data_IF_687148378230
#
_entry.id   IF_687148378230
#
_cell.length_a   1.000
_cell.length_b   1.000
_cell.length_c   1.000
_cell.angle_alpha   90.00
_cell.angle_beta   90.00
_cell.angle_gamma   90.00
#
_symmetry.space_group_name_H-M   'P 1'
#
loop_
_entity.id
_entity.type
_entity.pdbx_description
1 polymer ?
#
# COMPACT_ATOMS: atom_id res chain seq x y z
N UNK A 1 -72.62 44.12 35.05
CA UNK A 1 -71.98 42.69 35.48
C UNK A 1 -70.88 42.69 34.61
N UNK A 2 -69.52 42.16 34.96
CA UNK A 2 -68.47 42.23 34.44
C UNK A 2 -68.27 40.90 34.24
N UNK A 3 -67.72 40.47 32.69
CA UNK A 3 -67.36 39.15 32.29
C UNK A 3 -65.98 39.38 32.52
N UNK A 4 -65.39 38.74 33.56
CA UNK A 4 -63.56 38.02 33.85
C UNK A 4 -63.55 36.87 32.58
N UNK A 5 -62.63 37.35 31.58
CA UNK A 5 -62.46 36.14 31.00
C UNK A 5 -61.62 35.01 31.70
N UNK A 6 -62.22 33.88 31.41
CA UNK A 6 -61.19 32.46 32.12
C UNK A 6 -59.89 32.60 31.72
N UNK A 7 -59.02 33.13 32.52
CA UNK A 7 -57.76 32.91 31.47
C UNK A 7 -57.52 32.09 31.09
N UNK A 8 -56.52 31.94 29.92
CA UNK A 8 -56.07 30.13 29.56
C UNK A 8 -54.68 30.12 29.61
N UNK A 9 -54.35 29.66 31.30
CA UNK A 9 -53.42 29.40 31.89
C UNK A 9 -53.08 27.81 31.25
N UNK A 10 -53.34 27.38 30.41
CA UNK A 10 -53.06 26.09 29.92
C UNK A 10 -52.21 26.46 28.75
N UNK A 11 -52.02 27.73 28.26
CA UNK A 11 -51.25 28.03 27.22
C UNK A 11 -49.64 28.08 27.74
N UNK A 12 -49.64 28.38 28.57
CA UNK A 12 -48.59 28.63 29.50
C UNK A 12 -47.48 27.66 30.16
N UNK A 13 -47.81 26.41 29.76
CA UNK A 13 -46.76 25.12 30.06
C UNK A 13 -47.01 24.34 29.39
N UNK A 14 -47.58 24.98 27.80
CA UNK A 14 -47.22 23.92 26.99
C UNK A 14 -46.03 24.47 25.86
N UNK A 15 -45.49 25.76 25.72
CA UNK A 15 -44.66 26.05 25.72
C UNK A 15 -43.31 25.94 25.51
N UNK A 16 -43.18 26.11 26.48
CA UNK A 16 -41.64 25.23 27.36
C UNK A 16 -41.81 23.69 27.12
N UNK A 17 -42.39 22.93 27.04
CA UNK A 17 -42.67 21.52 26.98
C UNK A 17 -42.62 21.59 25.20
N UNK A 18 -43.10 22.10 24.73
CA UNK A 18 -42.75 22.04 22.97
C UNK A 18 -41.17 22.37 22.64
N UNK A 19 -40.37 23.50 23.36
CA UNK A 19 -39.03 23.67 23.17
C UNK A 19 -38.14 22.54 23.28
N UNK A 20 -38.54 21.85 24.20
CA UNK A 20 -37.98 20.81 25.08
C UNK A 20 -37.77 19.91 24.35
N UNK A 21 -39.32 18.79 23.75
CA UNK A 21 -39.33 18.06 22.94
C UNK A 21 -38.63 18.31 21.58
N UNK A 22 -38.54 19.42 20.90
CA UNK A 22 -38.35 20.09 19.75
C UNK A 22 -36.71 20.00 20.21
N UNK A 23 -36.21 20.36 20.74
CA UNK A 23 -34.35 20.11 21.11
C UNK A 23 -34.48 18.49 20.96
N UNK A 24 -34.91 17.39 21.26
CA UNK A 24 -34.96 16.28 21.31
C UNK A 24 -34.40 15.75 20.42
N UNK A 25 -35.79 15.87 19.72
CA UNK A 25 -36.00 15.29 18.39
C UNK A 25 -34.85 16.15 17.16
N UNK A 26 -34.26 17.39 17.12
CA UNK A 26 -33.21 18.14 16.95
C UNK A 26 -31.76 17.01 17.07
N UNK A 27 -31.61 16.45 18.07
CA UNK A 27 -30.36 16.04 18.49
C UNK A 27 -30.47 14.84 18.52
N UNK A 28 -31.77 14.21 18.40
CA UNK A 28 -32.23 12.68 17.86
C UNK A 28 -31.54 12.42 16.28
N UNK A 29 -32.45 13.35 15.58
CA UNK A 29 -32.37 13.93 13.74
C UNK A 29 -30.59 14.13 13.84
N UNK A 30 -29.82 14.76 14.45
CA UNK A 30 -28.36 15.06 14.34
C UNK A 30 -27.53 13.53 14.71
N UNK A 31 -28.13 13.01 15.79
CA UNK A 31 -27.51 11.91 16.06
C UNK A 31 -27.13 10.55 14.88
N UNK A 32 -28.24 11.30 14.11
CA UNK A 32 -28.69 9.76 13.05
C UNK A 32 -27.70 10.20 11.71
N UNK A 33 -27.73 11.52 11.13
CA UNK A 33 -27.51 11.87 10.17
C UNK A 33 -25.87 11.85 10.69
N UNK A 34 -25.16 11.98 11.68
CA UNK A 34 -24.10 12.01 11.89
C UNK A 34 -23.39 10.34 12.05
N UNK A 35 -24.46 9.51 12.16
CA UNK A 35 -24.35 8.07 12.26
C UNK A 35 -24.33 7.92 10.90
N UNK A 36 -25.32 8.02 9.79
CA UNK A 36 -25.26 7.85 8.46
C UNK A 36 -24.16 8.20 7.78
N UNK A 37 -23.09 9.58 7.94
CA UNK A 37 -21.90 9.96 7.57
C UNK A 37 -20.78 9.06 8.08
N UNK A 38 -20.89 9.11 9.38
CA UNK A 38 -19.89 8.02 10.37
C UNK A 38 -19.67 6.30 8.93
N UNK A 39 -20.94 5.93 8.72
CA UNK A 39 -21.20 4.96 7.96
C UNK A 39 -20.20 5.03 6.51
N UNK A 40 -20.75 6.02 5.96
CA UNK A 40 -20.03 6.40 4.39
C UNK A 40 -18.59 6.34 4.58
N UNK A 41 -18.60 7.23 5.52
CA UNK A 41 -16.89 7.41 5.86
C UNK A 41 -15.54 6.07 6.31
N UNK A 42 -16.09 5.39 7.01
CA UNK A 42 -15.72 3.68 7.64
C UNK A 42 -15.80 3.06 6.39
N UNK A 43 -16.88 3.03 5.42
CA UNK A 43 -17.17 2.34 4.44
C UNK A 43 -16.30 2.45 3.13
N UNK A 44 -15.89 3.66 2.79
CA UNK A 44 -14.90 4.41 1.96
C UNK A 44 -13.58 3.90 2.49
N UNK A 45 -13.31 4.41 3.53
CA UNK A 45 -11.62 4.45 3.91
C UNK A 45 -11.60 2.75 4.13
N UNK A 46 -12.91 1.47 4.62
CA UNK A 46 -12.00 0.37 4.67
C UNK A 46 -11.91 0.02 2.94
N UNK A 47 -12.55 0.78 2.21
CA UNK A 47 -12.21 0.26 0.40
C UNK A 47 -11.29 0.37 -0.01
N UNK A 48 -10.77 1.96 0.60
CA UNK A 48 -9.27 2.76 0.12
C UNK A 48 -8.22 1.54 0.58
N UNK A 49 -8.67 1.56 2.23
CA UNK A 49 -7.48 0.53 2.97
C UNK A 49 -7.27 -0.71 1.84
N UNK A 50 -8.42 -1.66 1.84
CA UNK A 50 -8.27 -2.59 0.96
C UNK A 50 -7.74 -2.90 -0.28
N UNK A 51 -7.66 -1.80 -1.04
CA UNK A 51 -7.13 -1.61 -1.53
C UNK A 51 -5.99 -1.21 -2.33
N UNK A 52 -5.40 -0.38 -1.58
CA UNK A 52 -4.27 0.27 -0.99
C UNK A 52 -3.10 -0.97 -0.82
N UNK A 53 -3.88 -1.85 0.33
CA UNK A 53 -3.01 -3.24 0.60
C UNK A 53 -2.87 -4.17 -0.05
N UNK A 54 -3.64 -4.56 -1.04
CA UNK A 54 -3.95 -4.84 -2.39
C UNK A 54 -2.55 -4.83 -3.18
N UNK A 55 -2.59 -3.50 -3.53
CA UNK A 55 -0.64 -2.90 -4.19
C UNK A 55 0.13 -3.28 -3.48
N UNK A 56 0.03 -2.67 -2.32
CA UNK A 56 1.26 -2.86 -1.59
C UNK A 56 1.94 -4.49 -1.19
N UNK A 57 1.04 -5.50 -1.26
CA UNK A 57 1.49 -6.77 -1.31
C UNK A 57 1.39 -7.01 -2.74
N UNK A 58 1.00 -6.65 -3.71
CA UNK A 58 1.36 -6.86 -4.72
C UNK A 58 2.66 -6.41 -5.69
N UNK A 59 3.32 -5.39 -5.08
CA UNK A 59 4.70 -4.83 -5.26
C UNK A 59 5.67 -5.29 -4.72
N UNK A 60 5.49 -5.75 -3.20
CA UNK A 60 6.06 -6.47 -2.38
C UNK A 60 6.24 -8.19 -3.24
N UNK A 61 5.57 -8.71 -3.63
CA UNK A 61 5.65 -10.06 -4.61
C UNK A 61 6.61 -9.76 -5.63
N UNK A 62 6.20 -8.55 -6.52
CA UNK A 62 7.33 -8.49 -7.33
C UNK A 62 8.59 -8.15 -6.53
N UNK A 63 9.02 -7.57 -6.10
CA UNK A 63 10.38 -7.26 -4.93
C UNK A 63 10.72 -8.66 -4.92
N UNK A 64 10.27 -9.26 -4.22
CA UNK A 64 11.01 -10.93 -3.38
C UNK A 64 11.21 -11.49 -5.28
N UNK A 65 10.03 -11.48 -5.78
CA UNK A 65 11.06 -11.93 -7.32
C UNK A 65 12.18 -11.81 -8.05
N UNK A 66 12.31 -10.15 -8.05
CA UNK A 66 13.69 -9.55 -8.05
C UNK A 66 14.71 -10.00 -7.04
N UNK A 67 14.76 -10.10 -6.13
CA UNK A 67 15.40 -10.61 -4.78
C UNK A 67 15.75 -11.96 -5.00
N UNK A 68 14.96 -13.00 -5.33
CA UNK A 68 14.77 -14.53 -5.08
C UNK A 68 15.90 -14.64 -6.68
N UNK A 69 15.46 -13.66 -7.86
CA UNK A 69 16.48 -13.39 -9.20
C UNK A 69 17.91 -13.23 -8.91
N UNK A 70 17.63 -12.03 -7.95
CA UNK A 70 19.22 -11.91 -7.64
C UNK A 70 19.99 -12.94 -6.95
N UNK A 71 19.80 -13.59 -6.22
CA UNK A 71 20.28 -14.57 -5.63
C UNK A 71 20.90 -15.99 -6.70
N UNK A 72 20.04 -16.06 -7.28
CA UNK A 72 20.29 -17.01 -8.81
C UNK A 72 21.19 -16.47 -8.97
N UNK A 73 20.94 -15.40 -9.61
CA UNK A 73 22.09 -14.48 -10.37
C UNK A 73 24.07 -14.71 -9.61
N UNK A 74 23.37 -14.45 -8.43
CA UNK A 74 24.97 -14.21 -7.63
C UNK A 74 25.21 -15.13 -7.46
N UNK A 75 24.45 -17.05 -7.49
CA UNK A 75 24.82 -18.41 -7.52
C UNK A 75 25.83 -18.94 -8.81
N UNK A 76 24.96 -18.19 -9.44
CA UNK A 76 25.39 -18.92 -10.74
C UNK A 76 27.01 -17.93 -11.33
N UNK A 77 27.13 -16.54 -10.52
CA UNK A 77 28.06 -16.35 -11.16
C UNK A 77 29.36 -16.81 -10.44
N UNK A 78 29.36 -16.81 -8.53
CA UNK A 78 30.05 -17.84 -8.17
C UNK A 78 30.56 -19.24 -8.51
N UNK A 79 29.68 -20.05 -9.14
CA UNK A 79 29.69 -20.95 -10.08
C UNK A 79 30.86 -21.10 -11.16
N UNK A 80 30.22 -19.79 -11.79
CA UNK A 80 31.45 -19.60 -13.19
C UNK A 80 32.56 -19.29 -12.84
N UNK A 81 32.75 -18.50 -11.51
CA UNK A 81 34.02 -17.76 -11.27
C UNK A 81 34.54 -18.94 -10.77
N UNK A 82 34.15 -20.20 -9.61
CA UNK A 82 34.86 -21.04 -9.50
C UNK A 82 34.97 -22.32 -10.33
N UNK A 83 34.42 -22.50 -11.29
CA UNK A 83 34.81 -23.22 -12.51
C UNK A 83 35.80 -22.54 -13.43
N UNK A 84 36.18 -21.10 -13.87
CA UNK A 84 37.25 -20.21 -13.97
C UNK A 84 38.21 -20.57 -13.24
N UNK A 85 38.74 -20.85 -12.09
CA UNK A 85 39.90 -21.23 -10.97
C UNK A 85 40.30 -19.73 -10.60
N UNK A 86 38.76 -19.29 -10.29
CA UNK A 86 39.05 -17.92 -8.92
C UNK A 86 38.44 -18.85 -7.68
N UNK A 87 38.14 -19.64 -7.59
CA UNK A 87 37.08 -20.30 -6.70
C UNK A 87 37.23 -21.76 -6.46
N UNK A 88 38.19 -22.60 -5.58
CA UNK A 88 38.31 -23.80 -5.39
C UNK A 88 36.87 -24.82 -4.77
N UNK A 89 36.07 -24.39 -5.29
CA UNK A 89 34.46 -25.01 -3.93
C UNK A 89 33.93 -25.71 -5.22
N UNK A 90 33.35 -25.66 -6.79
CA UNK A 90 32.95 -26.57 -7.06
C UNK A 90 32.84 -27.11 -8.57
N UNK A 91 33.55 -28.16 -8.30
CA UNK A 91 33.82 -29.27 -9.76
C UNK A 91 32.86 -28.81 -10.82
N UNK A 92 33.02 -27.72 -11.29
CA UNK A 92 32.05 -27.49 -12.81
C UNK A 92 32.96 -28.18 -13.86
N UNK A 93 32.37 -28.76 -14.81
CA UNK A 93 33.46 -29.11 -16.34
C UNK A 93 33.22 -27.87 -16.99
N UNK A 94 34.42 -27.58 -17.54
CA UNK A 94 34.17 -26.36 -18.35
C UNK A 94 33.75 -26.52 -19.39
N UNK A 95 33.23 -27.30 -19.79
CA UNK A 95 32.03 -27.54 -20.98
C UNK A 95 30.71 -27.36 -20.67
N UNK A 96 30.53 -26.87 -19.18
CA UNK A 96 29.12 -26.98 -18.89
C UNK A 96 28.87 -24.71 -18.52
N UNK A 97 30.07 -23.97 -19.09
CA UNK A 97 30.22 -22.97 -18.31
C UNK A 97 29.40 -21.69 -19.80
N UNK A 98 29.46 -22.22 -20.87
CA UNK A 98 28.44 -21.58 -22.18
C UNK A 98 27.26 -21.31 -21.54
N UNK A 99 26.61 -22.79 -20.91
CA UNK A 99 25.83 -23.17 -20.66
C UNK A 99 24.98 -22.06 -19.46
N UNK A 100 25.87 -21.98 -18.28
CA UNK A 100 25.43 -21.08 -17.05
C UNK A 100 25.72 -19.81 -17.64
N UNK A 101 26.60 -19.08 -18.30
CA UNK A 101 26.31 -18.15 -18.98
C UNK A 101 25.08 -17.49 -20.08
N UNK A 102 24.68 -18.59 -20.62
CA UNK A 102 23.12 -18.34 -20.88
C UNK A 102 22.17 -18.41 -20.25
N UNK A 103 21.50 -18.69 -19.28
CA UNK A 103 21.14 -19.27 -18.24
C UNK A 103 21.21 -18.01 -17.24
N UNK A 104 22.31 -17.33 -17.34
CA UNK A 104 22.61 -16.17 -16.22
C UNK A 104 22.35 -14.68 -17.35
N UNK A 105 22.23 -14.46 -18.64
CA UNK A 105 21.72 -14.00 -19.37
C UNK A 105 20.02 -14.16 -19.83
N UNK A 106 18.98 -15.45 -19.18
CA UNK A 106 17.95 -15.64 -19.14
C UNK A 106 16.90 -14.83 -17.83
N UNK A 107 17.91 -14.92 -17.09
CA UNK A 107 17.82 -14.64 -15.75
C UNK A 107 17.57 -13.64 -15.16
N UNK A 108 18.70 -12.67 -16.33
CA UNK A 108 18.64 -11.20 -16.22
C UNK A 108 17.79 -10.65 -17.16
N UNK A 109 17.68 -11.45 -18.13
CA UNK A 109 16.17 -10.92 -19.07
C UNK A 109 14.77 -10.87 -17.93
N UNK A 110 14.65 -12.32 -17.04
CA UNK A 110 13.64 -12.25 -16.64
C UNK A 110 13.33 -11.55 -15.39
N UNK A 111 14.74 -10.84 -14.67
CA UNK A 111 14.64 -9.74 -13.90
C UNK A 111 14.14 -8.52 -14.29
N UNK A 112 14.53 -8.25 -15.73
CA UNK A 112 13.88 -6.71 -16.32
C UNK A 112 12.67 -6.86 -16.57
N UNK A 113 12.12 -7.77 -17.20
CA UNK A 113 10.67 -8.03 -17.19
C UNK A 113 9.91 -8.19 -15.93
N UNK A 114 10.57 -8.91 -14.79
CA UNK A 114 9.74 -7.95 -13.77
C UNK A 114 9.51 -6.56 -13.31
N UNK A 115 10.66 -6.16 -13.56
CA UNK A 115 11.02 -4.38 -13.23
C UNK A 115 9.95 -3.79 -14.10
N UNK A 116 9.62 -4.12 -15.27
CA UNK A 116 9.11 -3.57 -16.50
C UNK A 116 7.31 -3.62 -15.61
N UNK A 117 7.21 -4.73 -15.43
CA UNK A 117 5.77 -4.81 -14.93
C UNK A 117 5.64 -4.32 -13.57
N UNK A 118 6.38 -4.12 -12.88
CA UNK A 118 6.38 -2.93 -11.95
C UNK A 118 6.09 -1.82 -12.47
N UNK A 119 6.98 -1.19 -13.43
CA UNK A 119 6.72 0.17 -13.73
C UNK A 119 5.13 -0.08 -14.59
N UNK A 120 5.14 -0.66 -15.20
CA UNK A 120 3.50 -0.75 -16.01
C UNK A 120 2.46 -0.90 -14.80
N UNK A 121 2.96 -1.22 -13.40
CA UNK A 121 1.60 -1.17 -12.48
C UNK A 121 1.51 -0.30 -11.48
N UNK A 122 2.78 0.66 -11.54
CA UNK A 122 3.03 2.38 -11.30
C UNK A 122 2.63 3.04 -12.32
N UNK A 123 2.74 3.27 -13.56
CA UNK A 123 1.97 3.59 -14.47
C UNK A 123 0.71 3.48 -14.47
N UNK A 124 0.00 2.40 -14.58
CA UNK A 124 -1.60 1.99 -14.50
C UNK A 124 -2.15 2.59 -13.09
N UNK A 125 -1.42 2.81 -11.85
CA UNK A 125 -1.96 2.62 -10.77
C UNK A 125 -1.62 4.50 -10.90
N UNK A 126 -1.05 5.47 -11.75
CA UNK A 126 -1.11 6.50 -11.73
C UNK A 126 -2.44 7.44 -12.89
N UNK A 127 -2.55 6.41 -14.14
CA UNK A 127 -3.71 6.51 -15.21
C UNK A 127 -4.91 6.09 -14.41
N UNK A 128 -5.38 5.24 -13.74
CA UNK A 128 -6.19 5.14 -12.63
C UNK A 128 -6.68 6.09 -11.61
N UNK A 129 -5.69 7.13 -11.25
CA UNK A 129 -5.61 7.70 -10.31
C UNK A 129 -5.94 7.13 -8.80
N UNK A 130 -5.23 6.07 -8.49
CA UNK A 130 -5.11 5.13 -7.52
C UNK A 130 -5.95 3.69 -7.42
N UNK A 131 -7.14 3.96 -6.63
CA UNK A 131 -7.54 2.86 -6.41
C UNK A 131 -9.71 3.35 -6.87
N UNK A 132 -8.72 3.55 -8.19
CA UNK A 132 -10.11 3.61 -8.86
C UNK A 132 -12.12 3.70 -8.70
N UNK A 133 -11.32 5.78 -8.47
CA UNK A 133 -13.02 5.85 -7.97
C UNK A 133 -13.53 7.10 -8.99
N UNK A 134 -14.66 6.86 -9.83
CA UNK A 134 -15.36 8.01 -9.49
C UNK A 134 -15.86 8.80 -8.68
N UNK A 135 -15.14 9.77 -8.31
CA UNK A 135 -16.00 10.60 -7.24
C UNK A 135 -15.22 10.71 -6.40
N UNK A 136 -13.81 10.34 -5.87
CA UNK A 136 -12.37 10.60 -4.93
C UNK A 136 -11.59 11.60 -5.67
N UNK A 137 -12.07 12.55 -6.51
CA UNK A 137 -11.23 13.08 -7.63
C UNK A 137 -10.01 13.30 -6.93
N UNK A 138 -9.64 13.31 -5.52
CA UNK A 138 -8.70 14.46 -4.84
C UNK A 138 -7.57 13.13 -3.76
N UNK A 139 -8.25 11.94 -3.49
CA UNK A 139 -8.21 10.85 -2.59
C UNK A 139 -6.52 10.74 -2.72
N UNK A 140 -5.72 10.07 -3.82
CA UNK A 140 -4.90 9.39 -3.99
C UNK A 140 -4.07 9.43 -5.21
N UNK A 141 -3.20 10.68 -4.91
CA UNK A 141 -2.20 11.17 -5.35
C UNK A 141 -0.65 10.77 -5.45
N UNK A 142 -0.58 9.49 -4.26
CA UNK A 142 0.97 9.81 -4.12
C UNK A 142 1.16 8.64 -5.07
N UNK A 143 1.87 8.77 -5.70
CA UNK A 143 2.86 7.42 -6.70
C UNK A 143 3.20 6.40 -5.51
N UNK A 144 2.73 5.25 -6.12
CA UNK A 144 3.71 4.54 -5.84
C UNK A 144 4.92 4.46 -5.48
N UNK A 145 5.66 3.85 -4.80
CA UNK A 145 7.60 4.26 -4.58
C UNK A 145 8.33 3.30 -6.04
N UNK A 146 9.01 4.69 -6.76
CA UNK A 146 9.51 3.97 -7.74
C UNK A 146 10.25 2.78 -7.35
N UNK A 147 10.63 1.76 -8.04
CA UNK A 147 11.95 0.34 -8.17
C UNK A 147 12.97 1.12 -8.26
N UNK A 148 13.44 0.93 -7.51
CA UNK A 148 15.38 1.61 -7.02
C UNK A 148 16.13 0.75 -7.57
N UNK A 149 16.14 -0.35 -8.15
CA UNK A 149 16.96 -1.35 -8.27
C UNK A 149 17.51 -0.90 -9.52
N UNK A 150 18.82 -0.66 -9.49
CA UNK A 150 19.68 -0.99 -10.97
C UNK A 150 20.66 -1.74 -10.75
N UNK A 151 20.90 -2.01 -12.36
CA UNK A 151 21.90 -3.38 -12.53
C UNK A 151 23.33 -2.83 -12.50
N UNK A 152 24.58 -3.15 -11.81
CA UNK A 152 25.76 -2.39 -12.43
C UNK A 152 26.17 -3.07 -13.81
N UNK A 153 26.95 -2.22 -14.83
CA UNK A 153 27.55 -3.17 -15.93
C UNK A 153 28.46 -4.21 -15.70
N UNK A 154 28.15 -5.19 -17.08
CA UNK A 154 28.42 -6.08 -17.13
C UNK A 154 29.95 -6.91 -16.92
N UNK A 155 30.13 -7.89 -16.44
CA UNK A 155 31.35 -8.12 -17.02
C UNK A 155 31.86 -9.30 -17.33
N UNK A 156 33.25 -10.24 -17.58
CA UNK A 156 33.49 -10.77 -18.02
C UNK A 156 33.07 -12.17 -18.25
N UNK A 157 32.51 -11.91 -16.69
CA UNK A 157 31.20 -13.49 -16.40
C UNK A 157 29.94 -13.65 -17.30
N UNK A 158 29.23 -12.13 -16.94
CA UNK A 158 28.30 -11.82 -17.39
C UNK A 158 27.33 -10.64 -16.72
N UNK A 159 25.79 -10.50 -16.63
CA UNK A 159 25.31 -9.71 -16.31
C UNK A 159 25.28 -10.32 -14.41
N UNK A 160 24.95 -8.54 -13.80
CA UNK A 160 25.35 -8.46 -12.63
C UNK A 160 23.51 -8.72 -12.12
N UNK A 161 23.69 -9.13 -10.90
CA UNK A 161 22.33 -8.83 -9.46
C UNK A 161 21.99 -7.62 -10.14
N UNK A 162 20.91 -7.35 -9.63
CA UNK A 162 20.64 -5.56 -9.38
C UNK A 162 20.86 -4.93 -8.62
N UNK A 163 21.32 -4.05 -7.90
CA UNK A 163 21.45 -3.62 -6.35
C UNK A 163 19.99 -2.75 -5.76
N UNK A 164 19.48 -2.64 -4.82
CA UNK A 164 18.58 -1.55 -4.31
C UNK A 164 19.26 -0.14 -4.17
N UNK A 165 19.20 0.90 -4.68
CA UNK A 165 20.34 2.12 -4.69
C UNK A 165 19.99 3.16 -3.62
N UNK A 166 19.07 3.26 -2.95
CA UNK A 166 18.31 3.63 -1.89
C UNK A 166 18.80 2.87 -0.86
N UNK A 167 18.94 4.33 0.52
CA UNK A 167 19.43 3.61 2.02
C UNK A 167 18.13 3.23 2.71
N UNK A 168 16.33 3.45 2.15
CA UNK A 168 15.46 2.84 2.64
C UNK A 168 15.84 1.44 2.53
N UNK A 169 14.96 1.03 3.66
CA UNK A 169 15.16 -0.42 4.04
C UNK A 169 14.14 -1.27 2.95
N UNK A 170 14.66 -2.00 2.43
CA UNK A 170 13.93 -2.55 1.08
C UNK A 170 12.58 -3.69 1.49
N UNK A 171 11.98 -3.58 2.64
CA UNK A 171 11.03 -4.11 3.44
C UNK A 171 9.65 -2.94 3.71
N UNK A 172 9.76 -1.68 3.41
CA UNK A 172 8.58 -0.69 3.76
C UNK A 172 8.43 -0.09 2.76
N UNK A 173 7.24 -0.70 1.77
CA UNK A 173 6.56 0.74 0.97
C UNK A 173 5.77 1.35 2.05
N UNK A 174 5.61 2.63 1.79
CA UNK A 174 4.66 3.33 2.64
C UNK A 174 3.91 4.15 1.19
N UNK A 175 2.26 4.07 1.37
CA UNK A 175 1.96 4.47 0.66
C UNK A 175 0.87 5.80 1.70
N UNK A 176 1.58 6.75 1.69
CA UNK A 176 0.78 7.96 3.07
C UNK A 176 1.07 9.25 2.37
N UNK A 177 -0.48 9.98 1.95
CA UNK A 177 -0.86 11.25 2.02
C UNK A 177 -0.75 12.11 3.37
N UNK A 178 0.38 12.92 3.45
CA UNK A 178 0.47 14.24 4.02
C UNK A 178 -0.18 14.29 5.53
N UNK A 179 -1.50 15.35 5.47
CA UNK A 179 -2.38 15.08 6.53
C UNK A 179 -3.80 14.19 6.96
N UNK A 180 -3.07 13.23 6.12
CA UNK A 180 -4.68 12.28 6.07
C UNK A 180 -4.18 10.80 6.07
N UNK A 181 -5.02 9.93 6.38
CA UNK A 181 -5.15 8.77 7.47
C UNK A 181 -5.01 7.15 6.62
N UNK A 182 -3.84 6.62 6.08
CA UNK A 182 -4.17 5.50 5.57
C UNK A 182 -2.48 5.56 4.91
N UNK A 183 -1.59 4.46 5.96
CA UNK A 183 -0.22 3.96 5.30
C UNK A 183 -0.41 2.88 5.23
N UNK A 184 -0.28 1.42 4.49
CA UNK A 184 0.00 0.63 4.50
C UNK A 184 1.70 -0.21 4.84
N UNK A 185 2.12 -0.26 5.89
CA UNK A 185 3.59 -0.76 5.98
C UNK A 185 3.24 -2.56 5.98
N UNK A 186 3.92 -3.04 4.52
CA UNK A 186 3.74 -4.36 4.59
C UNK A 186 5.32 -5.10 5.27
N UNK A 187 5.53 -5.84 6.40
CA UNK A 187 6.52 -6.30 6.52
C UNK A 187 6.46 -7.93 6.70
N UNK A 188 7.98 -8.46 6.13
CA UNK A 188 7.91 -10.03 6.65
C UNK A 188 7.56 -10.39 8.37
N UNK A 189 6.68 -11.27 8.24
CA UNK A 189 6.59 -11.70 9.54
C UNK A 189 7.83 -13.06 9.77
N UNK A 190 8.03 -13.26 10.83
CA UNK A 190 9.12 -14.75 10.90
C UNK A 190 8.54 -15.97 10.49
N UNK A 191 7.94 -16.25 9.79
CA UNK A 191 6.92 -17.32 9.06
C UNK A 191 7.15 -17.49 7.82
N UNK A 192 8.08 -15.65 7.31
CA UNK A 192 8.17 -15.62 5.93
C UNK A 192 6.60 -15.97 5.08
N UNK A 193 5.43 -15.03 6.03
CA UNK A 193 4.43 -14.54 5.65
C UNK A 193 3.93 -13.12 5.91
N UNK A 194 3.96 -12.59 4.77
CA UNK A 194 4.09 -10.97 4.44
C UNK A 194 2.42 -10.59 5.29
N UNK A 195 3.00 -9.27 6.24
CA UNK A 195 1.38 -8.82 6.63
C UNK A 195 2.04 -7.32 6.57
N UNK A 196 0.19 -7.01 5.86
CA UNK A 196 0.38 -5.49 5.95
C UNK A 196 -0.19 -4.76 7.68
N UNK A 197 0.59 -4.08 8.07
CA UNK A 197 0.14 -3.59 9.32
C UNK A 197 -0.57 -1.84 8.66
N UNK A 198 -1.78 -1.49 9.34
CA UNK A 198 -1.82 0.24 9.31
C UNK A 198 -1.45 1.10 9.97
N UNK A 199 -0.53 1.64 9.52
CA UNK A 199 -0.06 2.76 10.58
C UNK A 199 -1.58 3.39 11.00
N UNK A 200 -2.39 3.38 11.93
CA UNK A 200 -3.39 4.25 12.51
C UNK A 200 -2.75 5.38 13.35
N UNK A 201 -3.00 6.84 12.02
CA UNK A 201 -3.15 8.06 13.12
C UNK A 201 -4.35 7.74 13.86
N UNK A 202 -4.19 8.23 15.09
CA UNK A 202 -5.08 8.16 16.30
C UNK A 202 -6.42 8.83 15.65
N UNK A 203 -7.69 8.57 15.24
CA UNK A 203 -9.13 9.56 15.04
C UNK A 203 -9.01 10.12 16.08
N UNK A 204 -9.02 11.68 15.89
CA UNK A 204 -9.87 12.13 17.15
C UNK A 204 -11.19 11.15 17.73
N UNK A 205 -10.82 10.68 18.39
CA UNK A 205 -12.14 10.02 19.31
C UNK A 205 -12.38 11.43 19.83
N UNK A 206 -13.74 11.67 19.33
CA UNK A 206 -14.79 12.38 20.13
C UNK A 206 -14.84 11.92 21.39
N UNK A 207 -14.07 11.32 22.09
CA UNK A 207 -14.40 11.26 23.74
C UNK A 207 -15.37 12.43 24.12
#
# INVERSE_FOLDING_TARGET
MSIRPLGNQSGQLLAPVGFILTIFVALGAGTLILRVKLREVVKTQKRIDSCVQARTMELMRLQNQIAKSNSAIRYTRYVIAGATGLSVVVPVTAAAIPALKLALKLEAGYQFAELMVWRGKQLLWVVHRGCDSKGDGNILFDLLPYPNWVRPPDDWIGPHEMNWSKSEKKEVIRLSKGNRRSAAEVYEKENKRWEARWTRYPWPILD
#
